data_IF_077036984082
#
_entry.id   IF_077036984082
#
_cell.length_a   1.000
_cell.length_b   1.000
_cell.length_c   1.000
_cell.angle_alpha   90.00
_cell.angle_beta   90.00
_cell.angle_gamma   90.00
#
_symmetry.space_group_name_H-M   'P 1'
#
loop_
_entity.id
_entity.type
_entity.pdbx_description
1 polymer ?
#
# COMPACT_ATOMS: atom_id res chain seq x y z
N UNK A 1 -53.20 2.59 -3.34
CA UNK A 1 -51.99 3.28 -2.66
C UNK A 1 -51.80 2.95 -1.43
N UNK A 2 -51.05 2.45 -1.41
CA UNK A 2 -50.57 1.38 -0.23
C UNK A 2 -49.59 2.73 0.76
N UNK A 3 -50.04 2.77 1.63
CA UNK A 3 -49.26 3.95 2.80
C UNK A 3 -47.40 3.25 2.63
N UNK A 4 -46.71 4.10 3.58
CA UNK A 4 -45.57 3.86 4.34
C UNK A 4 -45.57 3.49 4.92
N UNK A 5 -44.73 2.21 4.93
CA UNK A 5 -44.11 1.35 6.02
C UNK A 5 -43.48 2.07 7.14
N UNK A 6 -43.85 1.89 8.25
CA UNK A 6 -42.78 2.67 9.20
C UNK A 6 -41.34 1.52 9.38
N UNK A 7 -40.49 2.29 9.74
CA UNK A 7 -38.80 1.90 10.04
C UNK A 7 -38.80 0.90 10.94
N UNK A 8 -37.99 -0.14 10.47
CA UNK A 8 -37.88 -1.12 11.06
C UNK A 8 -37.07 -0.62 12.87
N UNK A 9 -37.56 -1.49 13.76
CA UNK A 9 -36.72 -0.98 14.93
C UNK A 9 -35.39 -1.08 15.36
N UNK A 10 -34.76 -0.53 15.41
CA UNK A 10 -33.45 -0.19 15.98
C UNK A 10 -32.84 -1.29 16.77
N UNK A 11 -31.91 -2.05 16.23
CA UNK A 11 -31.83 -2.93 17.23
C UNK A 11 -31.39 -2.42 18.53
N UNK A 12 -32.30 -3.04 19.52
CA UNK A 12 -31.67 -2.71 20.75
C UNK A 12 -30.31 -3.32 21.52
N UNK A 13 -29.74 -2.22 21.87
CA UNK A 13 -28.61 -2.09 22.54
C UNK A 13 -28.65 -3.75 23.53
N UNK A 14 -28.08 -4.70 22.92
CA UNK A 14 -27.97 -6.33 23.62
C UNK A 14 -26.93 -5.83 24.94
N UNK A 15 -27.44 -5.43 25.86
CA UNK A 15 -26.19 -5.61 26.51
C UNK A 15 -25.53 -6.99 26.80
N UNK A 16 -24.45 -7.29 25.90
CA UNK A 16 -24.05 -8.56 26.11
C UNK A 16 -23.15 -8.60 27.39
N UNK A 17 -23.78 -9.38 28.04
CA UNK A 17 -23.33 -10.59 29.52
C UNK A 17 -22.23 -11.72 29.36
N UNK A 18 -21.04 -11.40 29.36
CA UNK A 18 -20.00 -12.31 29.11
C UNK A 18 -20.58 -13.53 29.72
N UNK A 19 -20.86 -14.90 29.31
CA UNK A 19 -21.04 -15.68 29.35
C UNK A 19 -19.68 -16.77 30.15
N UNK A 20 -19.71 -16.25 31.19
CA UNK A 20 -18.30 -16.92 31.20
C UNK A 20 -18.02 -18.03 32.07
N UNK A 21 -17.67 -19.20 31.20
CA UNK A 21 -17.58 -21.06 32.05
C UNK A 21 -16.07 -20.85 32.35
N UNK A 22 -15.69 -21.55 32.89
CA UNK A 22 -14.26 -21.81 34.04
C UNK A 22 -13.42 -21.94 32.38
N UNK A 23 -13.47 -22.73 30.91
CA UNK A 23 -12.95 -23.08 30.17
C UNK A 23 -12.78 -21.80 28.81
N UNK A 24 -14.18 -21.48 28.86
CA UNK A 24 -14.31 -20.34 27.62
C UNK A 24 -15.22 -19.24 28.17
N UNK A 25 -14.26 -17.98 27.83
CA UNK A 25 -14.31 -16.69 28.37
C UNK A 25 -15.33 -16.50 26.95
N UNK A 26 -15.36 -16.48 25.84
CA UNK A 26 -15.87 -15.59 24.53
C UNK A 26 -16.78 -16.78 23.59
N UNK A 27 -17.90 -17.76 24.15
CA UNK A 27 -18.56 -18.56 23.63
C UNK A 27 -19.46 -17.80 23.26
N UNK A 28 -20.18 -16.75 23.89
CA UNK A 28 -21.33 -15.62 22.93
C UNK A 28 -20.51 -14.78 21.63
N UNK A 29 -19.27 -14.50 21.79
CA UNK A 29 -18.83 -14.10 20.55
C UNK A 29 -18.72 -15.23 19.15
N UNK A 30 -17.96 -16.75 19.63
CA UNK A 30 -18.05 -17.23 18.80
C UNK A 30 -19.54 -17.64 17.67
N UNK A 31 -20.22 -17.86 18.63
CA UNK A 31 -21.66 -17.94 18.04
C UNK A 31 -22.43 -16.79 16.89
N UNK A 32 -21.57 -15.52 17.30
CA UNK A 32 -21.92 -14.61 16.64
C UNK A 32 -21.05 -14.18 15.70
N UNK A 33 -19.44 -14.19 16.09
CA UNK A 33 -18.80 -14.75 14.59
C UNK A 33 -19.04 -15.40 13.75
N UNK A 34 -19.49 -16.85 14.20
CA UNK A 34 -20.16 -17.73 12.94
C UNK A 34 -21.51 -17.38 12.37
N UNK A 35 -22.16 -16.22 12.58
CA UNK A 35 -23.49 -16.15 12.26
C UNK A 35 -23.19 -14.81 11.30
N UNK A 36 -22.23 -14.34 11.43
CA UNK A 36 -21.76 -12.91 10.66
C UNK A 36 -21.00 -13.47 9.96
N UNK A 37 -20.10 -14.58 10.03
CA UNK A 37 -19.48 -15.46 8.48
C UNK A 37 -21.05 -15.79 8.25
N UNK A 38 -21.88 -16.95 8.68
CA UNK A 38 -22.85 -17.35 7.27
C UNK A 38 -23.74 -16.25 6.67
N UNK A 39 -23.43 -15.06 7.21
CA UNK A 39 -24.38 -13.87 6.62
C UNK A 39 -24.01 -13.87 5.41
N UNK A 40 -22.50 -13.34 5.88
CA UNK A 40 -21.35 -12.27 4.73
C UNK A 40 -21.41 -13.34 3.97
N UNK A 41 -21.31 -14.77 4.08
CA UNK A 41 -21.12 -15.57 2.67
C UNK A 41 -22.63 -15.65 1.78
N UNK A 42 -23.65 -15.15 2.47
CA UNK A 42 -24.83 -15.38 1.99
C UNK A 42 -24.92 -13.98 0.68
N UNK A 43 -24.54 -12.78 1.01
CA UNK A 43 -24.32 -11.73 0.41
C UNK A 43 -23.56 -11.61 -0.14
N UNK A 44 -22.50 -12.10 -0.30
CA UNK A 44 -21.32 -12.49 -1.05
C UNK A 44 -21.87 -12.78 -2.78
N UNK A 45 -22.96 -13.88 -2.20
CA UNK A 45 -23.56 -14.78 -3.73
C UNK A 45 -24.24 -13.20 -4.64
N UNK A 46 -24.78 -12.45 -3.70
CA UNK A 46 -25.59 -11.28 -4.37
C UNK A 46 -25.03 -10.66 -5.24
N UNK A 47 -23.48 -10.82 -5.40
CA UNK A 47 -22.41 -9.73 -6.04
C UNK A 47 -22.15 -11.13 -6.91
N UNK A 48 -22.31 -11.97 -6.97
CA UNK A 48 -21.62 -12.74 -8.01
C UNK A 48 -22.76 -12.77 -9.56
N UNK A 49 -21.77 -12.04 -10.76
CA UNK A 49 -22.19 -12.38 -11.46
C UNK A 49 -23.33 -12.97 -11.85
N UNK A 50 -24.87 -12.37 -12.59
CA UNK A 50 -26.22 -13.90 -13.05
C UNK A 50 -25.98 -13.60 -14.23
N UNK A 51 -25.34 -12.32 -14.84
CA UNK A 51 -25.84 -12.22 -16.40
C UNK A 51 -24.62 -12.88 -17.29
N UNK A 52 -23.73 -13.71 -16.81
CA UNK A 52 -22.92 -15.02 -17.19
C UNK A 52 -21.81 -14.15 -17.68
N UNK A 53 -21.74 -12.93 -18.36
CA UNK A 53 -20.74 -12.54 -18.85
C UNK A 53 -19.13 -12.36 -18.35
N UNK A 54 -19.13 -12.30 -17.40
CA UNK A 54 -18.12 -12.05 -16.26
C UNK A 54 -16.99 -13.38 -15.95
N UNK A 55 -16.39 -13.89 -16.45
CA UNK A 55 -15.61 -15.24 -16.47
C UNK A 55 -14.62 -15.13 -15.10
N UNK A 56 -14.89 -16.31 -13.73
CA UNK A 56 -14.44 -15.79 -13.09
C UNK A 56 -12.84 -16.04 -13.31
N UNK A 57 -12.27 -15.48 -12.77
CA UNK A 57 -10.55 -15.37 -12.54
C UNK A 57 -10.02 -16.41 -12.04
N UNK A 58 -9.09 -17.22 -12.30
CA UNK A 58 -8.73 -18.45 -11.15
C UNK A 58 -7.70 -18.16 -10.50
N UNK A 59 -7.37 -17.10 -10.77
CA UNK A 59 -6.39 -16.36 -10.27
C UNK A 59 -5.94 -15.01 -9.70
N UNK A 60 -5.09 -15.00 -8.66
CA UNK A 60 -5.08 -13.30 -8.25
C UNK A 60 -3.34 -12.69 -9.20
N UNK A 61 -3.38 -11.82 -9.89
CA UNK A 61 -2.27 -11.39 -10.26
C UNK A 61 -1.43 -10.53 -9.17
N UNK A 62 -0.86 -11.04 -8.76
CA UNK A 62 0.04 -10.04 -7.41
C UNK A 62 0.89 -9.39 -7.93
N UNK A 63 1.34 -7.66 -7.57
CA UNK A 63 1.99 -6.98 -8.25
C UNK A 63 3.34 -7.45 -8.04
N UNK A 64 4.23 -7.20 -9.02
CA UNK A 64 5.62 -8.04 -9.24
C UNK A 64 6.61 -7.03 -8.02
N UNK A 65 7.19 -7.77 -7.28
CA UNK A 65 7.77 -7.08 -6.23
C UNK A 65 8.79 -6.00 -6.50
N UNK A 66 8.80 -5.17 -5.50
CA UNK A 66 9.53 -3.48 -6.08
C UNK A 66 10.50 -3.72 -6.50
N UNK A 67 11.88 -4.85 -5.61
CA UNK A 67 12.88 -4.95 -6.19
C UNK A 67 12.87 -5.62 -7.76
N UNK A 68 12.01 -5.91 -8.29
CA UNK A 68 11.92 -6.71 -9.88
C UNK A 68 11.87 -5.58 -10.30
N UNK A 69 10.85 -4.82 -10.36
CA UNK A 69 9.93 -3.40 -11.15
C UNK A 69 10.96 -2.28 -10.77
N UNK A 70 11.74 -2.23 -9.78
CA UNK A 70 13.27 -1.18 -9.60
C UNK A 70 14.05 -1.57 -8.91
N UNK A 71 14.75 -2.09 -9.38
CA UNK A 71 16.09 -2.41 -8.80
C UNK A 71 17.04 -1.42 -7.82
N UNK A 72 17.51 -1.88 -7.20
CA UNK A 72 18.10 -1.06 -6.02
C UNK A 72 18.77 -0.32 -7.06
N UNK A 73 19.26 0.83 -6.84
CA UNK A 73 20.82 1.97 -7.77
C UNK A 73 21.77 1.77 -7.18
N UNK A 74 22.20 0.65 -6.20
CA UNK A 74 23.00 0.22 -6.35
C UNK A 74 23.43 -1.45 -7.27
N UNK A 75 22.56 -2.14 -7.44
CA UNK A 75 22.19 -3.12 -8.16
C UNK A 75 22.23 -3.30 -9.84
N UNK A 76 22.96 -2.15 -10.67
CA UNK A 76 23.11 -1.18 -11.22
C UNK A 76 23.86 -2.62 -12.32
N UNK A 77 23.43 -2.85 -13.33
CA UNK A 77 24.57 -3.43 -14.16
C UNK A 77 25.65 -2.61 -14.36
N UNK A 78 27.19 -2.91 -15.06
CA UNK A 78 28.18 -1.93 -15.52
C UNK A 78 27.76 -1.49 -16.73
N UNK A 79 27.97 -0.15 -16.69
CA UNK A 79 27.22 0.68 -17.67
C UNK A 79 28.16 1.13 -18.94
N UNK A 80 27.66 0.91 -20.08
CA UNK A 80 28.21 0.83 -21.54
C UNK A 80 29.61 1.38 -21.41
N UNK A 81 30.09 1.49 -22.37
CA UNK A 81 31.19 1.84 -22.54
C UNK A 81 30.68 3.55 -23.09
N UNK A 82 30.13 3.50 -23.98
CA UNK A 82 29.18 4.86 -24.50
C UNK A 82 28.74 5.65 -22.97
N UNK A 83 28.11 5.42 -22.47
CA UNK A 83 27.54 5.92 -21.19
C UNK A 83 28.28 6.22 -20.21
N UNK A 84 29.60 5.66 -20.28
CA UNK A 84 30.59 5.85 -19.51
C UNK A 84 31.09 6.84 -19.80
N UNK A 85 31.27 6.74 -21.45
CA UNK A 85 32.16 8.14 -22.13
C UNK A 85 31.72 9.54 -21.80
N UNK A 86 30.04 9.70 -22.11
CA UNK A 86 29.13 10.33 -22.01
C UNK A 86 29.07 11.00 -20.38
N UNK A 87 29.09 10.52 -19.48
CA UNK A 87 28.79 10.32 -18.25
C UNK A 87 30.33 11.29 -17.61
N UNK A 88 31.39 11.01 -18.31
CA UNK A 88 32.58 11.50 -17.88
C UNK A 88 32.67 12.61 -18.40
N UNK A 89 32.06 13.01 -19.60
CA UNK A 89 32.32 14.08 -20.17
C UNK A 89 31.47 15.25 -19.67
N UNK A 90 30.38 14.89 -19.36
CA UNK A 90 29.23 15.60 -18.78
C UNK A 90 29.44 16.13 -17.09
N UNK A 91 30.56 15.37 -16.88
CA UNK A 91 30.66 15.50 -15.22
C UNK A 91 31.82 14.68 -15.22
N UNK A 92 33.16 15.80 -15.98
CA UNK A 92 34.74 14.95 -15.49
C UNK A 92 35.26 15.23 -14.19
N UNK A 93 34.67 15.90 -13.26
CA UNK A 93 34.80 15.76 -11.77
C UNK A 93 33.03 16.12 -11.09
N UNK A 94 32.44 15.51 -10.50
CA UNK A 94 31.15 15.77 -9.92
C UNK A 94 31.46 17.74 -8.97
N UNK A 95 32.08 18.37 -9.92
CA UNK A 95 32.29 19.68 -9.22
C UNK A 95 31.80 20.78 -10.21
N UNK A 96 30.37 20.34 -9.68
CA UNK A 96 29.63 21.38 -9.85
C UNK A 96 30.01 22.19 -8.63
N UNK A 97 30.77 23.36 -9.12
CA UNK A 97 31.50 24.29 -7.91
C UNK A 97 30.42 25.58 -7.54
N UNK A 98 29.12 25.22 -8.05
CA UNK A 98 27.52 25.60 -7.54
C UNK A 98 26.66 24.67 -8.19
N UNK A 99 25.75 24.46 -7.20
CA UNK A 99 24.25 23.79 -7.25
C UNK A 99 23.51 25.50 -7.54
N UNK A 100 22.09 25.11 -8.37
CA UNK A 100 21.22 26.13 -8.80
C UNK A 100 20.09 25.58 -8.50
N UNK A 101 19.34 26.26 -7.15
CA UNK A 101 18.00 26.02 -6.89
C UNK A 101 16.61 26.13 -7.66
N UNK A 102 15.96 25.66 -8.26
CA UNK A 102 14.65 26.09 -8.76
C UNK A 102 14.40 27.48 -8.43
N UNK A 103 14.60 27.67 -7.28
CA UNK A 103 14.72 29.97 -6.85
C UNK A 103 15.20 30.57 -7.34
N UNK A 104 16.67 29.87 -8.61
CA UNK A 104 17.50 30.64 -9.33
C UNK A 104 18.70 30.71 -8.12
N UNK A 105 18.74 30.54 -6.79
CA UNK A 105 19.70 30.58 -5.81
C UNK A 105 20.96 29.84 -5.86
N UNK A 106 22.02 30.76 -5.90
CA UNK A 106 23.39 29.23 -6.28
C UNK A 106 23.84 29.06 -5.14
N UNK A 107 24.55 27.54 -4.62
CA UNK A 107 24.90 26.90 -3.48
C UNK A 107 26.02 26.61 -3.68
N UNK A 108 27.52 27.06 -3.05
CA UNK A 108 28.69 26.61 -3.09
C UNK A 108 28.75 25.13 -3.09
N UNK A 109 29.73 24.44 -3.57
CA UNK A 109 30.03 22.90 -3.24
C UNK A 109 30.86 22.72 -1.76
N UNK A 110 31.16 23.60 -0.83
CA UNK A 110 30.76 23.25 0.09
C UNK A 110 29.61 23.52 1.47
N UNK A 111 28.51 24.08 0.79
CA UNK A 111 27.59 24.08 1.27
C UNK A 111 26.40 23.14 0.95
N UNK A 112 26.65 22.36 0.15
CA UNK A 112 25.96 21.17 -1.17
C UNK A 112 26.39 19.69 -0.09
N UNK A 113 27.72 20.00 0.46
CA UNK A 113 28.84 18.63 0.78
C UNK A 113 28.04 18.82 2.62
N UNK A 114 28.18 19.74 2.75
CA UNK A 114 27.49 20.02 4.36
C UNK A 114 25.95 19.27 4.23
N UNK A 115 25.31 19.77 3.45
CA UNK A 115 23.71 18.99 3.06
C UNK A 115 23.58 18.18 3.38
N UNK A 116 24.53 17.72 1.94
CA UNK A 116 24.16 15.87 1.96
C UNK A 116 24.77 15.17 2.84
N UNK A 117 25.95 15.64 3.46
CA UNK A 117 26.58 14.58 4.74
C UNK A 117 25.44 13.51 5.20
N UNK A 118 24.15 14.43 5.67
CA UNK A 118 23.43 14.16 6.41
C UNK A 118 22.31 12.86 5.88
N UNK A 119 22.30 12.85 4.29
CA UNK A 119 21.87 11.43 3.50
C UNK A 119 22.39 10.68 3.29
N UNK A 120 24.07 11.00 3.46
CA UNK A 120 24.72 9.55 3.49
C UNK A 120 25.06 8.55 4.60
N UNK A 121 24.74 8.83 5.40
CA UNK A 121 24.88 8.26 6.65
C UNK A 121 23.05 7.38 7.08
N UNK A 122 22.13 7.43 6.06
CA UNK A 122 21.00 7.11 6.18
C UNK A 122 20.71 5.79 5.64
N UNK A 123 21.60 5.00 4.48
CA UNK A 123 21.54 3.90 3.98
C UNK A 123 22.26 2.69 4.67
#
# INVERSE_FOLDING_TARGET
PQGPQPPAPCPEEVHRTPLHTRFNLDSGRSLELSRFYQLTQQQREFYRDKTGTLYPVPHFVLPVKEKERYPHPVDLPPLSGKTQWHLLRVSPENLRTYQTFPSGKRVTAQEREIRNSFFEYRA
#
